data_IF_547302398999
#
_entry.id   IF_547302398999
#
_cell.length_a   1.000
_cell.length_b   1.000
_cell.length_c   1.000
_cell.angle_alpha   90.00
_cell.angle_beta   90.00
_cell.angle_gamma   90.00
#
_symmetry.space_group_name_H-M   'P 1'
#
loop_
_entity.id
_entity.type
_entity.pdbx_description
1 polymer ?
#
# COMPACT_ATOMS: atom_id res chain seq x y z
N UNK A 1 5.88 4.20 13.25
CA UNK A 1 5.80 5.06 11.76
C UNK A 1 4.31 5.72 11.84
N UNK A 2 4.77 6.61 11.92
CA UNK A 2 3.42 7.72 11.65
C UNK A 2 2.66 7.96 10.22
N UNK A 3 1.56 8.64 10.35
CA UNK A 3 1.02 8.55 8.87
C UNK A 3 1.54 9.25 7.84
N UNK A 4 2.23 10.47 8.19
CA UNK A 4 2.99 11.09 6.98
C UNK A 4 4.13 10.10 6.55
N UNK A 5 4.94 9.38 7.24
CA UNK A 5 6.29 8.35 6.84
C UNK A 5 5.73 7.48 5.95
N UNK A 6 4.33 6.88 6.51
CA UNK A 6 3.57 5.82 5.14
C UNK A 6 3.36 6.56 4.09
N UNK A 7 2.73 7.35 4.27
CA UNK A 7 2.27 8.27 2.83
C UNK A 7 3.45 8.37 2.37
N UNK A 8 4.66 8.84 2.37
CA UNK A 8 5.90 9.04 1.90
C UNK A 8 6.25 7.70 1.19
N UNK A 9 6.62 6.79 2.24
CA UNK A 9 6.83 5.77 1.67
C UNK A 9 5.96 4.75 0.48
N UNK A 10 4.62 4.66 0.71
CA UNK A 10 4.05 4.55 -0.51
C UNK A 10 3.90 5.14 -1.66
N UNK A 11 3.92 6.43 -1.23
CA UNK A 11 4.40 7.63 -2.66
C UNK A 11 5.88 7.17 -3.06
N UNK A 12 6.78 6.71 -2.35
CA UNK A 12 7.99 6.31 -3.02
C UNK A 12 8.03 4.47 -4.01
N UNK A 13 6.58 4.00 -3.48
CA UNK A 13 6.69 2.85 -3.89
C UNK A 13 5.94 2.53 -5.34
N UNK A 14 5.04 3.43 -4.97
CA UNK A 14 4.17 3.65 -6.05
C UNK A 14 5.24 4.71 -7.59
N UNK A 15 6.11 5.21 -7.02
CA UNK A 15 6.70 6.26 -8.07
C UNK A 15 7.56 4.79 -8.73
N UNK A 16 8.46 3.97 -7.75
CA UNK A 16 9.30 3.19 -7.76
C UNK A 16 8.65 2.04 -8.88
N UNK A 17 7.63 1.72 -8.65
CA UNK A 17 6.65 0.84 -9.44
C UNK A 17 6.45 1.31 -11.09
N UNK A 18 5.95 2.78 -11.20
CA UNK A 18 5.88 3.05 -12.17
C UNK A 18 7.01 3.35 -12.90
N UNK A 19 8.45 3.59 -12.78
CA UNK A 19 9.58 3.73 -13.01
C UNK A 19 10.00 1.98 -13.75
N UNK A 20 9.29 0.94 -13.24
CA UNK A 20 9.56 -0.77 -13.21
C UNK A 20 8.93 -0.52 -14.50
N UNK A 21 8.06 -0.39 -14.42
CA UNK A 21 6.54 -0.59 -15.56
C UNK A 21 5.85 -2.17 -15.62
N UNK A 22 4.83 -1.99 -16.01
CA UNK A 22 3.45 -2.87 -15.39
C UNK A 22 4.27 -4.52 -15.70
N UNK A 23 5.32 -5.06 -17.03
CA UNK A 23 5.97 -5.55 -17.31
C UNK A 23 6.78 -6.67 -16.40
N UNK A 24 7.67 -5.76 -14.97
CA UNK A 24 8.24 -6.02 -14.38
C UNK A 24 7.84 -5.75 -12.81
N UNK A 25 6.49 -5.13 -12.59
CA UNK A 25 5.80 -5.16 -11.92
C UNK A 25 5.51 -5.90 -10.53
N UNK A 26 5.28 -7.25 -10.94
CA UNK A 26 5.32 -8.32 -10.39
C UNK A 26 6.63 -9.07 -9.61
N UNK A 27 7.35 -8.96 -10.35
CA UNK A 27 8.92 -9.13 -10.01
C UNK A 27 9.41 -8.18 -8.89
N UNK A 28 9.36 -7.17 -9.18
CA UNK A 28 9.99 -5.81 -8.42
C UNK A 28 9.10 -6.20 -6.73
N UNK A 29 7.59 -6.21 -6.89
CA UNK A 29 6.85 -6.91 -5.69
C UNK A 29 7.51 -8.24 -5.07
N UNK A 30 7.80 -9.34 -5.56
CA UNK A 30 8.31 -10.41 -5.53
C UNK A 30 9.55 -10.61 -4.72
N UNK A 31 10.72 -9.33 -4.96
CA UNK A 31 11.91 -9.22 -4.80
C UNK A 31 11.52 -8.43 -3.22
N UNK A 32 10.52 -7.08 -3.36
CA UNK A 32 10.71 -6.53 -2.23
C UNK A 32 9.98 -7.20 -1.21
N UNK A 33 8.73 -7.98 -1.22
CA UNK A 33 7.85 -8.82 -0.67
C UNK A 33 8.85 -9.88 0.20
N UNK A 34 9.57 -10.82 -0.89
CA UNK A 34 10.86 -11.66 0.21
C UNK A 34 12.15 -11.04 1.00
N UNK A 35 12.34 -9.57 0.79
CA UNK A 35 13.48 -8.80 1.64
C UNK A 35 12.69 -8.79 3.09
N UNK A 36 11.18 -8.24 2.53
CA UNK A 36 10.09 -8.52 3.93
C UNK A 36 10.00 -9.58 4.94
N UNK A 37 9.65 -10.31 4.03
CA UNK A 37 9.33 -11.54 4.82
C UNK A 37 10.47 -11.93 5.41
N UNK A 38 11.75 -11.82 4.87
CA UNK A 38 13.17 -12.10 5.62
C UNK A 38 13.28 -11.66 6.76
N UNK A 39 12.93 -10.36 6.98
CA UNK A 39 12.64 -9.80 8.21
C UNK A 39 11.96 -9.71 10.00
N UNK A 40 11.48 -11.14 9.46
CA UNK A 40 10.10 -11.69 10.32
C UNK A 40 10.40 -12.55 10.75
N UNK A 41 10.61 -12.59 12.32
CA UNK A 41 10.96 -13.80 13.21
C UNK A 41 10.19 -15.19 12.75
N UNK A 42 9.02 -14.77 12.31
CA UNK A 42 8.09 -16.20 12.06
C UNK A 42 8.38 -16.46 11.08
N UNK A 43 8.02 -18.00 10.55
CA UNK A 43 7.30 -18.50 9.14
C UNK A 43 5.78 -18.23 9.12
N UNK A 44 5.46 -18.76 10.43
CA UNK A 44 3.90 -18.26 10.76
C UNK A 44 3.11 -17.25 10.36
N UNK A 45 3.96 -15.77 10.95
CA UNK A 45 3.70 -14.91 10.78
C UNK A 45 3.77 -14.34 9.32
N UNK A 46 4.85 -14.75 8.53
CA UNK A 46 4.81 -14.48 6.92
C UNK A 46 3.89 -14.74 5.92
N UNK A 47 3.46 -16.19 6.59
CA UNK A 47 2.64 -17.05 6.24
C UNK A 47 1.13 -16.34 6.25
N UNK A 48 0.58 -15.68 7.69
CA UNK A 48 -0.79 -14.95 7.71
C UNK A 48 -0.87 -13.45 6.82
N UNK A 49 0.57 -12.93 6.72
CA UNK A 49 0.41 -11.78 6.17
C UNK A 49 0.10 -11.67 4.90
N UNK A 50 0.68 -13.27 4.30
CA UNK A 50 0.38 -13.49 3.09
C UNK A 50 -1.15 -13.83 2.43
N UNK A 51 -1.89 -14.24 3.45
CA UNK A 51 -2.81 -14.93 3.46
C UNK A 51 -3.84 -13.72 3.26
N UNK A 52 -3.18 -12.75 4.50
CA UNK A 52 -4.25 -11.63 4.29
C UNK A 52 -4.37 -10.65 3.15
N UNK A 53 -2.79 -10.94 2.71
CA UNK A 53 -2.74 -9.78 1.15
C UNK A 53 -3.71 -10.43 0.16
N UNK A 54 -3.47 -11.48 0.20
CA UNK A 54 -4.01 -12.29 -0.78
C UNK A 54 -6.05 -12.26 -1.12
N UNK A 55 -6.48 -12.42 0.57
CA UNK A 55 -7.74 -12.08 0.79
C UNK A 55 -7.94 -10.60 0.20
N UNK A 56 -7.56 -9.99 0.45
CA UNK A 56 -7.53 -8.16 0.07
C UNK A 56 -7.78 -7.87 -1.34
N UNK A 57 -6.84 -9.16 -1.68
CA UNK A 57 -6.55 -8.68 -3.32
C UNK A 57 -7.77 -9.35 -3.71
N UNK A 58 -8.44 -10.20 -3.49
CA UNK A 58 -9.65 -11.46 -3.96
C UNK A 58 -10.59 -10.05 -3.73
N UNK A 59 -10.56 -9.78 -2.87
CA UNK A 59 -12.36 -8.74 -2.33
C UNK A 59 -12.18 -7.50 -3.59
N UNK A 60 -13.33 -7.70 -4.06
CA UNK A 60 -13.57 -6.52 -4.84
C UNK A 60 -13.60 -5.07 -4.58
N UNK A 61 -13.67 -5.17 -3.15
CA UNK A 61 -14.31 -3.95 -2.68
C UNK A 61 -12.47 -3.34 -1.53
N UNK A 62 -11.60 -3.99 -2.26
CA UNK A 62 -10.10 -3.28 -1.87
C UNK A 62 -9.91 -1.98 -2.36
N UNK A 63 -10.78 -1.60 -3.03
CA UNK A 63 -10.64 0.00 -3.56
C UNK A 63 -11.14 1.06 -2.84
N UNK A 64 -12.15 0.52 -1.97
CA UNK A 64 -12.85 1.12 -1.11
C UNK A 64 -12.46 1.39 0.43
N UNK A 65 -11.60 0.21 0.67
CA UNK A 65 -11.41 0.46 2.24
C UNK A 65 -10.05 1.59 2.26
N UNK A 66 -9.61 2.02 0.59
CA UNK A 66 -8.48 3.20 0.64
C UNK A 66 -8.99 4.41 0.93
N UNK A 67 -10.40 4.76 0.66
CA UNK A 67 -10.91 6.04 1.48
C UNK A 67 -10.18 6.50 2.19
N UNK A 68 -9.36 7.35 2.10
CA UNK A 68 -8.36 8.19 3.36
C UNK A 68 -9.27 8.89 3.70
N UNK A 69 -8.88 9.22 5.60
CA UNK A 69 -9.22 10.36 5.72
C UNK A 69 -9.11 11.16 5.08
N UNK A 70 -9.82 11.76 4.28
CA UNK A 70 -9.79 13.06 3.75
C UNK A 70 -9.95 13.97 5.09
N UNK A 71 -8.78 14.62 5.40
CA UNK A 71 -9.04 16.23 6.16
C UNK A 71 -10.41 16.99 5.47
N UNK A 72 -11.23 17.10 6.29
CA UNK A 72 -12.49 17.84 5.70
C UNK A 72 -11.91 19.57 5.03
N UNK A 73 -12.17 19.34 4.02
CA UNK A 73 -11.81 20.97 3.37
C UNK A 73 -12.90 22.18 3.62
N UNK A 74 -12.48 22.70 4.31
CA UNK A 74 -13.38 24.26 4.50
C UNK A 74 -13.55 24.63 2.85
N UNK A 75 -14.91 24.24 3.20
CA UNK A 75 -15.05 24.96 2.19
C UNK A 75 -16.36 26.54 2.70
N UNK A 76 -15.00 27.42 2.56
CA UNK A 76 -15.25 28.55 3.19
C UNK A 76 -15.97 29.63 2.00
N UNK A 77 -16.70 30.19 2.49
CA UNK A 77 -17.35 30.98 1.95
C UNK A 77 -17.01 32.01 0.65
N UNK A 78 -17.76 32.63 0.05
CA UNK A 78 -18.28 33.83 -0.42
C UNK A 78 -19.16 33.58 -1.64
N UNK A 79 -20.05 35.11 -1.18
CA UNK A 79 -21.12 35.87 -1.98
C UNK A 79 -21.41 36.47 -3.37
N UNK A 80 -22.29 36.23 -3.68
CA UNK A 80 -22.65 37.75 -4.69
C UNK A 80 -24.24 37.81 -4.54
#
# INVERSE_FOLDING_TARGET
>A
MNHEELDQVYTSMAQALTRVGESRAPLFLSILGLSLLSRLPSAQEAKALLDQAEAASLEDNAVANYSACAPTAPSSARPT
#
